data_IF_822739994181
#
_entry.id   IF_822739994181
#
_cell.length_a   1.000
_cell.length_b   1.000
_cell.length_c   1.000
_cell.angle_alpha   90.00
_cell.angle_beta   90.00
_cell.angle_gamma   90.00
#
_symmetry.space_group_name_H-M   'P 1'
#
loop_
_entity.id
_entity.type
_entity.pdbx_description
1 polymer ?
#
# COMPACT_ATOMS: atom_id res chain seq x y z
N UNK A 1 6.15 -22.93 -69.16
CA UNK A 1 7.99 -22.59 -69.28
C UNK A 1 7.86 -21.29 -69.65
N UNK A 2 8.35 -20.25 -69.54
CA UNK A 2 9.60 -20.29 -69.14
C UNK A 2 9.77 -18.43 -67.95
N UNK A 3 10.45 -18.62 -66.95
CA UNK A 3 10.39 -17.73 -66.13
C UNK A 3 12.15 -16.97 -66.94
N UNK A 4 12.45 -15.61 -67.08
CA UNK A 4 13.72 -14.69 -66.66
C UNK A 4 13.09 -13.38 -67.23
N UNK A 5 13.51 -12.08 -66.55
CA UNK A 5 14.77 -11.83 -65.51
C UNK A 5 14.16 -10.69 -65.48
N UNK A 6 14.23 -10.00 -64.26
CA UNK A 6 14.75 -8.57 -63.19
C UNK A 6 14.82 -7.19 -64.40
N UNK A 7 13.91 -6.31 -64.02
CA UNK A 7 14.37 -4.82 -63.43
C UNK A 7 13.61 -4.46 -62.30
N UNK A 8 13.83 -3.91 -61.81
CA UNK A 8 13.17 -2.52 -61.01
C UNK A 8 13.88 -2.00 -59.96
N UNK A 9 15.11 -1.15 -59.77
CA UNK A 9 15.28 -0.28 -58.59
C UNK A 9 14.32 -0.63 -57.28
N UNK A 10 15.19 -0.41 -56.07
CA UNK A 10 14.77 -0.36 -54.73
C UNK A 10 15.50 1.18 -54.59
N UNK A 11 14.21 1.64 -54.36
CA UNK A 11 14.58 2.97 -53.28
C UNK A 11 14.15 2.78 -51.63
N UNK A 12 15.15 3.13 -50.97
CA UNK A 12 15.24 4.27 -49.56
C UNK A 12 14.69 3.36 -48.47
N UNK A 13 16.01 3.07 -47.88
CA UNK A 13 15.02 2.42 -46.33
C UNK A 13 14.74 3.85 -45.31
N UNK A 14 13.42 4.14 -45.78
CA UNK A 14 12.97 4.71 -44.38
C UNK A 14 12.81 4.04 -42.56
N UNK A 15 13.66 4.65 -42.13
CA UNK A 15 13.83 4.31 -40.35
C UNK A 15 12.49 4.84 -40.29
N UNK A 16 11.40 3.76 -39.50
CA UNK A 16 10.52 3.12 -38.97
C UNK A 16 10.92 4.22 -37.78
N UNK A 17 10.43 5.31 -37.22
CA UNK A 17 10.51 5.80 -35.98
C UNK A 17 10.01 4.89 -34.77
N UNK A 18 10.47 4.36 -34.13
CA UNK A 18 10.05 3.47 -33.29
C UNK A 18 9.13 5.08 -32.19
N UNK A 19 7.86 4.30 -31.87
CA UNK A 19 7.10 4.83 -30.73
C UNK A 19 7.53 4.77 -29.42
N UNK A 20 7.78 6.47 -29.28
CA UNK A 20 7.83 6.11 -27.24
C UNK A 20 7.10 5.10 -26.60
N UNK A 21 6.92 3.99 -26.25
CA UNK A 21 6.44 3.41 -25.00
C UNK A 21 5.90 4.03 -24.12
N UNK A 22 4.82 4.04 -23.41
CA UNK A 22 4.06 4.79 -22.63
C UNK A 22 4.88 4.75 -21.60
N UNK A 23 5.06 5.99 -21.04
CA UNK A 23 5.98 6.39 -19.50
C UNK A 23 5.09 5.61 -18.72
N UNK A 24 5.08 4.67 -18.47
CA UNK A 24 4.75 4.19 -16.88
C UNK A 24 4.90 5.20 -15.82
N UNK A 25 4.34 6.17 -15.71
CA UNK A 25 4.57 7.00 -14.27
C UNK A 25 4.76 6.40 -12.82
N UNK A 26 5.66 5.30 -13.27
CA UNK A 26 6.65 5.31 -11.28
C UNK A 26 6.07 6.19 -10.72
N UNK A 27 5.24 5.43 -9.42
CA UNK A 27 5.17 6.21 -8.30
C UNK A 27 6.20 6.86 -7.90
N UNK A 28 6.31 8.43 -7.60
CA UNK A 28 7.26 8.44 -6.67
C UNK A 28 7.72 8.44 -5.80
N UNK A 29 9.22 8.50 -5.79
CA UNK A 29 9.89 7.67 -4.33
C UNK A 29 9.08 8.36 -2.92
N UNK A 30 8.72 7.21 -2.17
CA UNK A 30 8.73 7.61 -1.09
C UNK A 30 9.40 8.19 -0.33
N UNK A 31 9.38 9.66 0.42
CA UNK A 31 10.13 10.14 0.76
C UNK A 31 10.56 9.64 2.28
N UNK A 32 11.68 9.73 2.82
CA UNK A 32 12.26 9.58 4.68
C UNK A 32 10.90 10.12 5.30
N UNK A 33 10.79 10.03 6.66
CA UNK A 33 9.76 10.32 7.26
C UNK A 33 11.26 11.31 8.16
N UNK A 34 11.13 12.16 8.68
CA UNK A 34 11.68 12.97 9.68
C UNK A 34 11.70 11.89 10.92
N UNK A 35 13.00 12.28 11.61
CA UNK A 35 12.97 11.31 13.16
C UNK A 35 12.37 11.49 14.02
N UNK A 36 11.62 13.19 13.94
CA UNK A 36 10.06 13.75 14.72
C UNK A 36 9.08 13.13 14.50
N UNK A 37 8.69 12.85 12.70
CA UNK A 37 7.23 12.53 12.05
C UNK A 37 7.36 10.26 12.25
N UNK A 38 8.75 10.00 12.35
CA UNK A 38 9.46 8.77 12.54
C UNK A 38 8.59 8.38 13.78
N UNK A 39 8.57 8.97 14.98
CA UNK A 39 8.06 8.83 16.36
C UNK A 39 6.81 9.12 16.59
N UNK A 40 6.33 9.73 15.53
CA UNK A 40 4.98 9.68 16.08
C UNK A 40 4.06 9.06 14.79
N UNK A 41 4.88 8.45 13.87
CA UNK A 41 4.13 7.29 12.83
C UNK A 41 3.99 5.71 13.30
N UNK A 42 5.30 5.74 14.83
CA UNK A 42 5.31 4.60 15.50
C UNK A 42 4.21 4.55 16.71
N UNK A 43 4.21 6.32 17.15
CA UNK A 43 2.94 5.93 17.86
C UNK A 43 1.47 5.85 17.44
N UNK A 44 1.71 5.98 16.13
CA UNK A 44 0.13 5.64 15.59
C UNK A 44 0.30 3.90 14.98
N UNK A 45 1.40 3.37 15.10
CA UNK A 45 1.01 2.12 14.57
C UNK A 45 1.33 1.37 15.86
N UNK A 46 1.50 1.97 17.09
CA UNK A 46 1.29 1.28 18.59
C UNK A 46 -0.43 1.42 18.89
N UNK A 47 -1.65 2.14 17.83
CA UNK A 47 -2.68 2.23 17.92
C UNK A 47 -3.22 3.28 18.98
N UNK A 48 -2.03 4.56 18.95
CA UNK A 48 -2.16 5.51 20.29
C UNK A 48 -3.13 6.29 18.77
N UNK A 49 -4.32 7.15 19.43
CA UNK A 49 -4.97 8.44 18.54
C UNK A 49 -4.46 9.61 18.86
N UNK A 50 -4.42 10.92 17.67
CA UNK A 50 -3.95 12.21 18.24
C UNK A 50 -4.09 12.69 19.13
N UNK A 51 -4.95 12.47 20.17
CA UNK A 51 -5.04 13.24 21.32
C UNK A 51 -4.41 12.47 22.66
N UNK A 52 -4.02 11.26 22.49
CA UNK A 52 -3.11 10.04 23.04
C UNK A 52 -2.06 10.39 23.29
N UNK A 53 -1.43 10.95 21.79
CA UNK A 53 -0.20 11.11 21.44
C UNK A 53 0.43 12.44 21.58
N UNK A 54 -0.74 13.26 21.91
CA UNK A 54 -0.29 15.21 22.61
C UNK A 54 0.01 14.65 23.70
N UNK A 55 -1.03 13.63 24.48
CA UNK A 55 -0.60 13.79 25.73
C UNK A 55 0.63 13.28 26.21
N UNK A 56 0.82 12.25 25.68
CA UNK A 56 2.33 11.47 26.03
C UNK A 56 3.66 12.10 25.89
N UNK A 57 3.64 13.26 24.08
CA UNK A 57 4.77 13.59 23.78
C UNK A 57 4.67 15.10 24.89
N UNK A 58 3.71 15.53 25.58
CA UNK A 58 3.34 16.88 25.82
C UNK A 58 3.19 18.15 24.89
N UNK A 59 2.68 17.67 23.39
CA UNK A 59 3.02 18.48 22.35
C UNK A 59 1.45 18.92 22.27
N UNK A 60 0.93 19.87 21.58
CA UNK A 60 -0.19 20.38 21.48
C UNK A 60 -1.15 19.75 19.87
N UNK A 61 -2.33 19.14 20.79
CA UNK A 61 -2.92 18.54 20.07
C UNK A 61 -2.99 19.13 18.00
N UNK A 62 -2.65 20.40 17.90
CA UNK A 62 -2.99 21.06 16.99
C UNK A 62 -1.25 20.48 16.36
N UNK A 63 -0.13 20.70 16.93
CA UNK A 63 0.83 20.12 16.49
C UNK A 63 0.79 18.51 15.78
N UNK A 64 0.24 17.79 16.67
CA UNK A 64 0.16 16.48 16.27
C UNK A 64 -0.86 16.29 14.94
N UNK A 65 -2.11 17.12 14.90
CA UNK A 65 -2.60 17.32 13.84
C UNK A 65 -1.61 17.17 12.56
N UNK A 66 -0.79 18.44 12.44
CA UNK A 66 0.06 18.82 11.65
C UNK A 66 1.18 17.82 11.05
N UNK A 67 1.55 17.26 12.24
CA UNK A 67 2.69 16.11 11.98
C UNK A 67 2.24 15.38 11.19
N UNK A 68 0.67 15.23 11.40
CA UNK A 68 -0.06 13.42 10.83
C UNK A 68 -0.34 14.14 9.40
N UNK A 69 -1.16 15.26 9.18
CA UNK A 69 -0.59 15.67 8.11
C UNK A 69 0.81 15.34 6.87
N UNK A 70 1.73 15.86 7.64
CA UNK A 70 3.04 15.92 6.68
C UNK A 70 2.98 14.26 6.68
N UNK A 71 3.23 13.91 7.63
CA UNK A 71 3.28 12.14 7.25
C UNK A 71 2.19 11.63 6.40
N UNK A 72 0.91 11.78 6.50
CA UNK A 72 0.77 11.12 4.91
C UNK A 72 0.79 11.82 3.81
N UNK A 73 0.85 13.18 3.58
CA UNK A 73 2.12 13.65 2.41
C UNK A 73 2.96 12.93 2.13
N UNK A 74 4.16 12.33 2.92
CA UNK A 74 5.12 11.72 2.99
C UNK A 74 4.72 10.46 2.42
N UNK A 75 4.12 9.88 2.74
CA UNK A 75 3.53 8.16 2.33
C UNK A 75 2.87 8.39 0.90
N UNK A 76 2.34 9.74 0.45
CA UNK A 76 1.55 9.83 -0.85
C UNK A 76 -0.04 8.92 -0.54
N UNK A 77 -0.55 9.29 0.94
CA UNK A 77 -1.67 8.40 1.57
C UNK A 77 -2.92 9.79 0.87
N UNK A 78 -3.92 8.91 -0.04
CA UNK A 78 -5.47 9.78 -0.33
C UNK A 78 -5.74 10.25 0.38
N UNK A 79 -6.56 11.64 0.11
CA UNK A 79 -6.82 12.51 1.10
C UNK A 79 -8.08 11.72 1.81
N UNK A 80 -8.57 11.83 3.19
CA UNK A 80 -9.10 11.36 4.20
C UNK A 80 -8.51 10.22 4.00
N UNK A 81 -8.05 9.75 4.21
CA UNK A 81 -7.49 8.04 4.06
C UNK A 81 -8.04 7.81 5.54
N UNK A 82 -8.46 6.71 6.02
CA UNK A 82 -8.63 6.39 7.61
C UNK A 82 -7.32 5.77 8.43
N UNK A 83 -7.11 5.92 9.67
CA UNK A 83 -6.31 5.39 10.15
C UNK A 83 -5.71 4.51 9.35
N UNK A 84 -6.40 3.37 9.26
CA UNK A 84 -5.95 1.45 9.21
C UNK A 84 -5.32 1.46 8.17
N UNK A 85 -5.00 2.67 6.61
CA UNK A 85 -4.77 2.95 5.55
C UNK A 85 -3.30 3.60 5.81
N UNK A 86 -3.39 4.22 6.42
CA UNK A 86 -2.22 5.05 6.70
C UNK A 86 -1.11 4.18 7.62
N UNK A 87 -1.43 3.40 8.59
CA UNK A 87 -0.63 2.36 9.28
C UNK A 87 -0.21 1.70 8.15
N UNK A 88 -0.90 1.03 7.22
CA UNK A 88 -0.77 -0.16 6.49
C UNK A 88 0.83 0.39 5.16
N UNK A 89 0.14 1.62 4.60
CA UNK A 89 1.51 2.65 3.84
C UNK A 89 2.58 2.63 4.61
N UNK A 90 2.52 2.90 6.16
CA UNK A 90 3.94 3.45 7.17
C UNK A 90 4.56 2.18 6.76
N UNK A 91 4.03 0.84 6.85
CA UNK A 91 4.61 -0.40 7.52
C UNK A 91 5.09 -1.06 6.36
N UNK A 92 4.11 -0.86 4.94
CA UNK A 92 4.66 -1.33 3.91
C UNK A 92 5.54 -0.67 3.12
N UNK A 93 5.71 1.09 3.73
CA UNK A 93 6.76 1.67 2.59
C UNK A 93 7.80 1.79 4.16
N UNK A 94 8.00 0.92 4.89
CA UNK A 94 8.82 0.66 6.50
C UNK A 94 9.61 1.92 6.54
N UNK A 95 8.67 3.02 6.91
CA UNK A 95 8.84 3.94 7.32
C UNK A 95 8.83 4.12 9.05
N UNK A 96 8.84 3.05 9.49
CA UNK A 96 8.45 3.12 10.90
C UNK A 96 9.07 1.22 11.21
N UNK A 97 9.22 0.88 12.55
CA UNK A 97 9.56 -0.41 12.69
C UNK A 97 8.68 -1.45 12.58
N UNK A 98 8.92 -2.69 11.40
CA UNK A 98 7.81 -3.33 11.61
C UNK A 98 7.28 -4.19 12.86
N UNK A 99 6.04 -4.39 13.02
CA UNK A 99 5.64 -4.95 14.59
C UNK A 99 6.08 -6.34 14.63
N UNK A 100 6.34 -6.63 15.65
CA UNK A 100 6.66 -8.33 16.18
C UNK A 100 5.55 -8.97 16.87
N UNK A 101 4.76 -9.99 16.76
CA UNK A 101 3.64 -10.58 17.51
C UNK A 101 4.02 -11.92 17.78
N UNK A 102 3.69 -12.34 19.26
CA UNK A 102 3.98 -13.35 19.55
C UNK A 102 2.45 -13.90 19.29
N UNK A 103 1.52 -13.36 19.22
CA UNK A 103 0.11 -14.38 18.67
C UNK A 103 0.64 -15.03 17.63
N UNK A 104 0.16 -16.44 17.29
CA UNK A 104 -0.08 -17.88 16.70
C UNK A 104 -0.71 -16.58 15.24
N UNK A 105 0.04 -17.09 13.86
CA UNK A 105 -0.58 -16.94 12.88
C UNK A 105 -2.00 -17.52 12.60
N UNK A 106 -3.25 -16.57 12.23
CA UNK A 106 -4.21 -17.37 12.65
C UNK A 106 -4.42 -17.84 11.01
N UNK A 107 -5.13 -19.15 10.67
CA UNK A 107 -5.53 -19.59 9.34
C UNK A 107 -6.90 -19.27 8.65
N UNK A 108 -6.37 -17.99 8.00
CA UNK A 108 -7.26 -17.31 7.29
C UNK A 108 -7.87 -18.06 5.85
N UNK A 109 -8.99 -17.72 5.45
CA UNK A 109 -9.20 -18.37 4.33
C UNK A 109 -9.45 -17.34 3.03
N UNK A 110 -9.25 -17.83 2.03
CA UNK A 110 -8.89 -17.12 0.23
C UNK A 110 -9.55 -15.87 0.56
N UNK A 111 -11.22 -15.70 1.37
CA UNK A 111 -11.80 -14.19 1.12
C UNK A 111 -11.44 -13.65 2.34
N UNK A 112 -11.31 -14.12 3.40
CA UNK A 112 -10.73 -13.15 4.52
C UNK A 112 -9.29 -12.32 4.25
N UNK A 113 -8.32 -13.02 3.76
CA UNK A 113 -7.02 -12.43 3.07
C UNK A 113 -7.05 -11.53 2.07
N UNK A 114 -8.28 -11.88 1.45
CA UNK A 114 -8.83 -10.41 -0.04
C UNK A 114 -9.32 -9.56 1.06
N UNK A 115 -10.51 -9.69 1.92
CA UNK A 115 -11.13 -8.51 2.92
C UNK A 115 -9.89 -7.90 3.87
N UNK A 116 -8.44 -8.55 3.92
CA UNK A 116 -7.91 -8.10 4.58
C UNK A 116 -7.07 -7.41 4.19
N UNK A 117 -6.82 -7.65 2.87
CA UNK A 117 -6.01 -6.46 1.87
C UNK A 117 -6.65 -5.29 1.60
N UNK A 118 -8.58 -5.46 1.55
CA UNK A 118 -9.22 -4.06 0.86
C UNK A 118 -9.31 -3.38 1.93
N UNK A 119 -9.30 -3.82 3.32
CA UNK A 119 -9.68 -2.61 3.99
C UNK A 119 -8.12 -2.22 5.20
N UNK A 120 -7.06 -2.62 4.43
CA UNK A 120 -5.72 -2.33 4.53
C UNK A 120 -5.41 -1.01 3.58
N UNK A 121 -6.45 -1.18 2.39
CA UNK A 121 -5.72 -0.46 1.13
C UNK A 121 -7.01 0.37 0.46
N UNK A 122 -8.33 0.27 1.55
CA UNK A 122 -9.91 1.08 0.87
C UNK A 122 -10.33 1.97 1.82
N UNK A 123 -10.61 2.95 1.96
CA UNK A 123 -11.26 3.78 3.14
C UNK A 123 -12.76 3.36 2.83
N UNK A 124 -13.25 3.46 1.61
CA UNK A 124 -14.88 3.51 1.45
C UNK A 124 -15.50 2.35 1.25
N UNK A 125 -16.55 2.18 2.20
CA UNK A 125 -17.11 0.61 1.78
C UNK A 125 -17.64 0.01 0.80
N UNK A 126 -17.62 1.02 -0.37
CA UNK A 126 -18.04 0.49 -1.72
C UNK A 126 -16.68 -0.03 -2.44
N UNK A 127 -15.62 0.78 -2.00
CA UNK A 127 -14.20 0.21 -2.41
C UNK A 127 -13.63 -1.29 -1.62
N UNK A 128 -13.99 -1.37 -0.65
CA UNK A 128 -13.59 -2.29 0.08
C UNK A 128 -14.24 -3.41 -0.52
N UNK A 129 -15.41 -3.38 -0.60
CA UNK A 129 -16.63 -4.03 -0.60
C UNK A 129 -16.62 -5.02 -2.58
N UNK A 130 -15.59 -3.96 -3.43
CA UNK A 130 -15.27 -4.33 -4.71
C UNK A 130 -13.86 -5.09 -4.73
N UNK A 131 -13.06 -4.37 -3.52
CA UNK A 131 -11.58 -5.37 -3.69
C UNK A 131 -11.74 -6.85 -2.75
N UNK A 132 -12.54 -7.00 -1.80
CA UNK A 132 -12.98 -7.91 -1.16
C UNK A 132 -13.84 -9.40 -2.05
N UNK A 133 -13.94 -8.84 -3.08
CA UNK A 133 -15.09 -9.36 -4.20
C UNK A 133 -16.49 -9.91 -3.16
N UNK A 134 -16.87 -8.92 -2.91
CA UNK A 134 -18.25 -9.10 -1.93
C UNK A 134 -19.54 -8.33 -2.05
N UNK A 135 -20.66 -8.51 -1.96
CA UNK A 135 -21.48 -7.90 -2.05
C UNK A 135 -21.38 -6.15 -1.13
N UNK A 136 -21.75 -5.25 -0.63
CA UNK A 136 -21.81 -4.19 -0.23
C UNK A 136 -22.60 -4.07 0.83
N UNK A 137 -23.67 -5.58 1.01
CA UNK A 137 -23.78 -5.36 2.28
C UNK A 137 -23.26 -6.39 3.15
N UNK A 138 -22.61 -7.17 2.62
CA UNK A 138 -21.90 -8.25 3.26
C UNK A 138 -20.69 -7.44 4.15
N UNK A 139 -20.27 -6.64 3.75
CA UNK A 139 -19.12 -5.94 3.93
C UNK A 139 -18.86 -5.44 5.55
N UNK A 140 -19.80 -5.47 6.28
CA UNK A 140 -20.10 -5.61 7.78
C UNK A 140 -19.76 -6.89 8.30
N UNK A 141 -20.80 -8.01 8.41
CA UNK A 141 -20.32 -9.69 8.46
C UNK A 141 -18.95 -10.02 8.50
N UNK A 142 -18.61 -9.91 6.95
CA UNK A 142 -17.39 -10.48 6.41
C UNK A 142 -15.79 -9.29 7.58
N UNK A 143 -16.40 -8.36 7.87
CA UNK A 143 -15.22 -7.75 8.58
C UNK A 143 -15.27 -8.23 10.53
N UNK A 144 -16.30 -8.55 10.52
CA UNK A 144 -16.30 -9.00 12.63
C UNK A 144 -16.14 -10.18 12.05
N UNK A 145 -16.19 -11.19 11.44
CA UNK A 145 -15.66 -12.37 11.19
C UNK A 145 -14.44 -12.51 10.98
N UNK A 146 -13.76 -11.81 9.86
CA UNK A 146 -12.41 -11.41 9.99
C UNK A 146 -11.54 -11.06 11.53
N UNK A 147 -12.39 -9.78 12.12
CA UNK A 147 -12.14 -9.44 13.22
C UNK A 147 -11.68 -10.77 14.92
N UNK A 148 -13.18 -11.36 14.54
CA UNK A 148 -12.92 -12.46 15.41
C UNK A 148 -12.16 -13.73 15.54
N UNK A 149 -11.96 -13.94 14.10
CA UNK A 149 -10.97 -15.00 13.35
C UNK A 149 -9.53 -14.33 13.85
N UNK A 150 -9.13 -13.18 13.82
CA UNK A 150 -7.86 -12.52 14.11
C UNK A 150 -7.59 -12.40 15.56
N UNK A 151 -8.49 -12.30 16.49
CA UNK A 151 -8.77 -11.44 17.64
C UNK A 151 -8.16 -10.39 17.93
N UNK A 152 -8.26 -9.96 16.67
CA UNK A 152 -8.48 -7.77 16.83
C UNK A 152 -9.35 -7.58 17.04
N UNK A 153 -9.24 -6.07 18.15
CA UNK A 153 -9.91 -5.49 18.33
C UNK A 153 -10.29 -4.74 17.51
N UNK A 154 -9.94 -4.07 16.46
CA UNK A 154 -10.57 -3.23 15.46
C UNK A 154 -9.57 -2.69 14.11
N UNK A 155 -9.97 -2.80 13.08
CA UNK A 155 -9.17 -2.97 11.99
C UNK A 155 -7.73 -1.90 11.41
N UNK A 156 -7.43 -1.30 12.80
CA UNK A 156 -6.07 -0.81 12.99
C UNK A 156 -5.06 -1.76 13.60
N UNK A 157 -5.69 -2.38 14.17
CA UNK A 157 -5.06 -3.52 15.44
C UNK A 157 -4.91 -4.82 14.11
N UNK A 158 -5.78 -4.85 13.52
CA UNK A 158 -5.71 -6.11 12.47
C UNK A 158 -4.73 -5.63 11.43
N UNK A 159 -4.91 -4.52 10.66
CA UNK A 159 -3.34 -3.95 10.20
C UNK A 159 -2.54 -4.33 10.67
N UNK A 160 -1.84 -4.00 11.73
CA UNK A 160 -0.67 -3.78 12.34
C UNK A 160 -0.03 -6.30 13.03
N UNK A 161 -1.20 -6.03 13.33
CA UNK A 161 -1.17 -7.57 13.29
C UNK A 161 -0.91 -8.72 11.91
N UNK A 162 -1.34 -7.84 10.87
CA UNK A 162 -1.22 -8.58 9.68
C UNK A 162 0.11 -8.11 9.24
N UNK A 163 0.43 -7.45 9.29
CA UNK A 163 2.03 -7.15 8.71
C UNK A 163 3.23 -7.66 9.86
N UNK A 164 2.58 -8.09 11.20
CA UNK A 164 3.90 -8.65 11.87
C UNK A 164 3.95 -10.34 11.59
N UNK A 165 2.73 -10.54 11.23
CA UNK A 165 2.70 -12.10 10.83
C UNK A 165 3.42 -11.82 8.97
N UNK A 166 3.35 -11.15 8.61
CA UNK A 166 3.57 -10.93 7.30
C UNK A 166 2.78 -11.38 6.14
N UNK A 167 1.63 -11.51 6.32
CA UNK A 167 0.46 -11.05 5.22
C UNK A 167 0.01 -10.15 4.21
N UNK A 168 0.43 -9.04 4.63
CA UNK A 168 0.25 -7.74 3.81
C UNK A 168 1.40 -7.47 2.74
N UNK A 169 2.60 -8.00 3.16
CA UNK A 169 3.92 -7.70 2.38
C UNK A 169 3.79 -6.31 2.40
N UNK A 170 5.55 -6.13 1.95
CA UNK A 170 6.20 -4.88 1.34
C UNK A 170 5.34 -4.22 0.43
N UNK A 171 5.01 -3.05 0.06
CA UNK A 171 4.87 -2.35 -1.13
C UNK A 171 5.98 -2.47 -2.20
N UNK A 172 5.73 -3.05 -3.20
CA UNK A 172 6.93 -3.08 -4.58
C UNK A 172 7.57 -1.46 -5.02
N UNK A 173 8.45 -1.37 -4.69
CA UNK A 173 9.38 -0.50 -4.86
C UNK A 173 9.53 -0.94 -6.48
N UNK A 174 8.90 -0.31 -7.68
CA UNK A 174 9.67 -1.06 -8.66
C UNK A 174 11.25 -0.38 -8.74
N UNK A 175 11.82 -1.78 -8.06
CA UNK A 175 12.99 -1.95 -8.47
C UNK A 175 13.31 -2.54 -9.55
N UNK A 176 13.90 -1.91 -10.94
CA UNK A 176 13.90 -2.47 -12.40
C UNK A 176 15.25 -3.11 -12.01
N UNK A 177 15.58 -4.05 -11.89
CA UNK A 177 16.93 -5.37 -12.16
C UNK A 177 16.79 -5.05 -13.82
N UNK A 178 17.90 -4.29 -13.95
CA UNK A 178 18.55 -4.02 -15.42
C UNK A 178 19.76 -5.39 -15.70
N UNK A 179 18.83 -6.53 -15.56
CA UNK A 179 19.48 -6.97 -16.51
C UNK A 179 20.27 -7.11 -17.58
N UNK A 180 21.69 -7.10 -17.10
CA UNK A 180 22.75 -6.45 -18.12
C UNK A 180 22.88 -8.06 -19.13
N UNK A 181 21.94 -8.31 -19.86
CA UNK A 181 22.29 -9.53 -21.18
C UNK A 181 23.88 -8.96 -21.80
N UNK A 182 24.68 -10.51 -21.77
CA UNK A 182 26.11 -10.57 -22.15
C UNK A 182 25.93 -10.47 -23.40
#
# INVERSE_FOLDING_TARGET
MTYKDINLSTPSVRRIGALPSPLTAGSPPITPLKPTHQSIAQHLVNGLDPRNIAAETGLSANTIRQYVHEIRASVHCPPRCKLPVLVHLLLSAQQVALPTSDRPMPELSPEQHQMLKAVAEHTAARDIALAARIAPADVRSALVDLLDATGAGDVTQLVVLAHAWGLLGARPTSTVERGAGR
#
